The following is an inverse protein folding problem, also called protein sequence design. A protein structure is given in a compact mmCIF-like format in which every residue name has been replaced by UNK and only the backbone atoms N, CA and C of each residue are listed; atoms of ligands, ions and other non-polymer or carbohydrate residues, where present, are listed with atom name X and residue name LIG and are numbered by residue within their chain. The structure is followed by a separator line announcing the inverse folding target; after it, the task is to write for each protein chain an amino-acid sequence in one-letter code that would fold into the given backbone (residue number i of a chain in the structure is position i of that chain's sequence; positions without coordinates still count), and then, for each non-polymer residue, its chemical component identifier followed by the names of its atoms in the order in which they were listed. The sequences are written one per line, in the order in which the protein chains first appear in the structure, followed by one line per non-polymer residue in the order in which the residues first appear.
data_IF_717842002595
#
_entry.id   IF_717842002595
#
_cell.length_a   1.000
_cell.length_b   1.000
_cell.length_c   1.000
_cell.angle_alpha   90.00
_cell.angle_beta   90.00
_cell.angle_gamma   90.00
#
_symmetry.space_group_name_H-M   'P 1'
#
loop_
_entity.id
_entity.type
_entity.pdbx_description
1 polymer ?
#
# COMPACT_ATOMS: atom_id res chain seq x y z
N UNK A 1 2.68 1.69 26.94
CA UNK A 1 1.05 1.43 26.52
C UNK A 1 0.31 2.27 25.82
N UNK A 2 0.44 2.08 24.07
CA UNK A 2 -0.25 3.03 23.33
C UNK A 2 -1.85 3.08 23.40
N UNK A 3 -2.57 3.85 23.08
CA UNK A 3 -4.15 3.96 23.35
C UNK A 3 -4.90 3.59 21.79
N UNK A 4 -4.10 4.24 20.68
CA UNK A 4 -4.07 4.56 19.20
C UNK A 4 -2.75 4.33 18.73
N UNK A 5 -2.73 3.50 17.70
CA UNK A 5 -1.44 3.52 16.76
C UNK A 5 -2.02 3.41 15.06
N UNK A 6 -0.85 3.88 14.19
CA UNK A 6 -1.11 3.97 13.21
C UNK A 6 -0.13 2.85 12.61
N UNK A 7 -0.87 2.09 11.85
CA UNK A 7 0.07 0.96 11.17
C UNK A 7 -0.80 0.87 10.01
N UNK A 8 0.21 -0.25 9.00
CA UNK A 8 -0.93 -1.39 8.26
C UNK A 8 -1.33 -2.41 8.76
N UNK A 9 -2.54 -2.48 8.37
CA UNK A 9 -3.38 -4.04 8.48
C UNK A 9 -2.53 -5.22 8.40
N UNK A 10 -1.86 -5.39 7.58
CA UNK A 10 -0.83 -6.82 7.56
C UNK A 10 0.24 -7.09 8.96
N UNK A 11 0.56 -5.66 9.06
CA UNK A 11 1.55 -5.75 10.39
C UNK A 11 0.98 -5.97 11.67
N UNK A 12 -0.47 -5.90 11.76
CA UNK A 12 -1.06 -5.70 13.36
C UNK A 12 -1.89 -7.12 13.07
N UNK A 13 -2.29 -7.83 11.69
CA UNK A 13 -3.40 -9.04 11.66
C UNK A 13 -2.92 -10.09 12.88
N UNK A 14 -2.11 -10.25 13.54
CA UNK A 14 -2.26 -11.22 14.55
C UNK A 14 -3.40 -10.55 16.09
N UNK A 15 -3.49 -8.84 15.92
CA UNK A 15 -4.27 -8.38 17.26
C UNK A 15 -5.53 -8.50 16.78
N UNK A 16 -5.90 -7.90 14.96
CA UNK A 16 -7.02 -8.04 14.49
C UNK A 16 -7.62 -9.32 14.84
N UNK A 17 -6.97 -10.40 14.23
CA UNK A 17 -7.49 -11.85 14.59
C UNK A 17 -8.19 -12.31 15.70
N UNK A 18 -7.53 -11.39 16.99
CA UNK A 18 -7.23 -12.05 18.03
C UNK A 18 -8.01 -11.54 19.08
N UNK A 19 -8.65 -10.42 18.27
CA UNK A 19 -9.55 -8.88 18.89
C UNK A 19 -9.04 -7.84 19.70
N UNK A 20 -7.81 -7.77 19.94
CA UNK A 20 -7.06 -7.06 20.67
C UNK A 20 -6.73 -5.57 20.42
N UNK A 21 -6.68 -5.82 19.30
CA UNK A 21 -6.65 -4.10 18.30
C UNK A 21 -8.39 -4.36 17.75
N UNK A 22 -8.96 -3.49 16.86
CA UNK A 22 -9.77 -3.00 15.96
C UNK A 22 -9.82 -1.58 15.14
N UNK A 23 -9.66 -1.85 14.07
CA UNK A 23 -9.53 -1.09 13.32
C UNK A 23 -10.64 0.50 13.19
N UNK A 24 -10.23 1.59 13.39
CA UNK A 24 -11.33 2.85 13.74
C UNK A 24 -11.00 3.53 12.31
N UNK A 25 -10.03 3.55 11.74
CA UNK A 25 -10.25 4.79 10.26
C UNK A 25 -9.26 4.20 9.39
N UNK A 26 -9.75 4.24 7.90
CA UNK A 26 -8.97 3.81 6.96
C UNK A 26 -8.19 4.82 5.99
N UNK A 27 -6.73 5.22 6.03
CA UNK A 27 -6.66 6.03 5.51
C UNK A 27 -6.74 5.99 3.51
N UNK A 28 -8.16 5.17 2.81
CA UNK A 28 -8.14 4.77 1.58
C UNK A 28 -9.50 5.87 1.05
N UNK A 29 -9.69 5.87 -0.18
CA UNK A 29 -10.41 6.19 -1.10
C UNK A 29 -11.73 5.35 -0.94
N UNK A 30 -11.69 4.38 -0.46
CA UNK A 30 -12.57 3.03 -0.50
C UNK A 30 -12.36 2.19 0.92
N UNK A 31 -13.35 1.69 1.54
CA UNK A 31 -13.50 1.11 2.01
C UNK A 31 -12.59 -0.44 2.03
N UNK A 32 -12.25 -1.52 2.79
CA UNK A 32 -11.56 -2.49 2.68
C UNK A 32 -12.99 -3.74 2.63
N UNK A 33 -12.66 -4.51 1.93
CA UNK A 33 -13.98 -5.35 2.34
C UNK A 33 -13.73 -5.97 2.97
N UNK A 34 -13.07 -6.47 4.17
CA UNK A 34 -12.13 -7.47 4.66
C UNK A 34 -12.74 -6.52 6.40
N UNK A 35 -13.36 -4.94 6.26
CA UNK A 35 -13.53 -4.14 7.40
C UNK A 35 -14.41 -3.19 6.75
N UNK A 36 -15.73 -3.83 6.40
CA UNK A 36 -16.93 -3.16 5.69
C UNK A 36 -17.47 -2.12 6.16
N UNK A 37 -17.19 -2.39 7.94
CA UNK A 37 -17.79 -1.07 8.64
C UNK A 37 -17.03 -0.17 9.13
N UNK A 38 -15.71 -0.58 9.53
CA UNK A 38 -14.58 0.96 9.14
C UNK A 38 -14.69 1.91 8.32
N UNK A 39 -14.83 2.97 8.60
CA UNK A 39 -15.11 4.10 7.80
C UNK A 39 -13.56 4.70 7.55
N UNK A 40 -13.44 5.22 5.81
CA UNK A 40 -12.37 6.12 5.87
C UNK A 40 -12.40 7.30 6.52
N UNK A 41 -11.06 7.73 6.11
CA UNK A 41 -10.88 9.37 6.61
C UNK A 41 -12.06 9.96 5.76
N UNK A 42 -12.41 9.66 4.30
CA UNK A 42 -12.91 10.90 3.94
C UNK A 42 -14.16 10.86 3.91
N UNK A 43 -15.05 9.74 4.11
CA UNK A 43 -16.15 9.53 4.95
C UNK A 43 -16.35 10.51 6.28
N UNK A 44 -15.41 10.36 7.11
CA UNK A 44 -15.40 11.41 8.14
C UNK A 44 -15.08 12.96 8.02
N UNK A 45 -15.24 13.30 6.75
CA UNK A 45 -14.52 14.61 6.22
C UNK A 45 -12.87 15.23 6.46
N UNK A 46 -12.21 14.16 6.18
CA UNK A 46 -10.75 13.92 6.25
C UNK A 46 -10.31 13.23 4.89
N UNK A 47 -9.77 14.19 3.86
CA UNK A 47 -9.59 13.78 2.58
C UNK A 47 -7.84 13.64 2.73
N UNK A 48 -7.76 12.99 3.53
CA UNK A 48 -6.13 12.46 4.04
C UNK A 48 -6.09 10.84 3.55
N UNK A 49 -5.50 10.66 2.18
CA UNK A 49 -4.97 9.20 1.54
C UNK A 49 -3.40 8.97 2.00
N UNK A 50 -2.76 8.33 2.34
CA UNK A 50 -1.70 7.99 2.62
C UNK A 50 -1.76 6.46 2.44
N UNK A 51 -0.90 6.50 1.40
CA UNK A 51 -0.62 4.57 0.60
C UNK A 51 0.73 4.25 1.47
N UNK A 52 0.97 3.28 2.30
CA UNK A 52 2.16 2.43 2.69
C UNK A 52 2.38 1.63 0.91
N UNK A 53 3.44 1.65 0.65
CA UNK A 53 3.96 0.70 -0.65
C UNK A 53 5.52 0.48 -0.27
N UNK A 54 5.77 -0.68 -1.32
CA UNK A 54 6.95 -1.46 -1.25
C UNK A 54 7.69 -1.40 -2.63
N UNK A 55 8.81 -1.07 -2.61
CA UNK A 55 9.44 -0.85 -4.00
C UNK A 55 10.97 -1.29 -4.16
N UNK A 56 11.16 -2.18 -5.19
CA UNK A 56 11.94 -3.02 -5.73
C UNK A 56 12.73 -1.79 -6.48
N UNK A 57 13.92 -1.69 -5.81
CA UNK A 57 14.87 -0.54 -7.03
C UNK A 57 16.20 -1.09 -7.38
N UNK A 58 16.75 -0.65 -8.19
CA UNK A 58 17.90 -0.94 -8.64
C UNK A 58 19.05 0.55 -8.87
N UNK A 59 20.44 0.26 -8.57
CA UNK A 59 21.19 1.21 -9.18
C UNK A 59 21.04 2.04 -9.85
N UNK A 60 21.42 3.63 -9.38
CA UNK A 60 21.20 5.12 -10.58
C UNK A 60 22.08 4.45 -11.87
N UNK A 61 21.83 4.31 -13.25
CA UNK A 61 22.70 4.38 -14.64
C UNK A 61 22.71 2.76 -14.50
N UNK A 62 21.64 1.65 -13.94
CA UNK A 62 21.79 0.39 -14.52
C UNK A 62 21.28 0.39 -15.93
N UNK A 63 22.07 -0.99 -16.43
CA UNK A 63 21.65 -1.06 -17.72
C UNK A 63 19.87 -1.24 -18.11
N UNK A 64 19.81 -0.82 -19.07
CA UNK A 64 18.09 -0.88 -19.54
C UNK A 64 17.84 -2.10 -19.70
N UNK A 65 18.29 -3.31 -20.08
CA UNK A 65 17.86 -4.43 -20.70
C UNK A 65 17.90 -5.39 -19.30
N UNK A 66 18.63 -5.25 -18.63
CA UNK A 66 18.62 -5.66 -16.89
C UNK A 66 17.45 -5.21 -15.96
N UNK A 67 17.14 -3.45 -16.11
CA UNK A 67 15.82 -3.30 -15.53
C UNK A 67 14.96 -3.72 -16.22
N UNK A 68 14.76 -4.32 -17.51
CA UNK A 68 13.55 -4.42 -18.47
C UNK A 68 13.55 -5.76 -17.68
N UNK A 69 14.57 -6.63 -17.48
CA UNK A 69 14.62 -8.10 -17.37
C UNK A 69 13.66 -8.16 -15.87
N UNK A 70 14.36 -7.21 -14.59
CA UNK A 70 13.77 -7.61 -13.49
C UNK A 70 12.12 -7.17 -13.24
N UNK A 71 11.86 -6.05 -14.11
CA UNK A 71 10.62 -5.68 -14.25
C UNK A 71 9.73 -6.71 -14.48
N UNK A 72 10.41 -7.13 -15.67
CA UNK A 72 9.22 -8.22 -16.80
C UNK A 72 9.27 -9.38 -15.78
N UNK A 73 10.09 -9.61 -15.27
CA UNK A 73 9.79 -10.81 -13.49
C UNK A 73 8.94 -10.80 -12.65
N UNK A 74 9.21 -9.32 -12.10
CA UNK A 74 8.43 -8.94 -11.64
C UNK A 74 7.11 -8.62 -11.60
N UNK A 75 6.58 -8.45 -12.71
CA UNK A 75 4.82 -8.45 -13.81
C UNK A 75 4.37 -9.79 -13.86
N UNK A 76 5.17 -10.63 -14.08
CA UNK A 76 5.48 -12.10 -14.05
C UNK A 76 4.74 -12.55 -12.98
N UNK A 77 5.47 -12.42 -11.87
CA UNK A 77 4.79 -12.96 -10.35
C UNK A 77 3.59 -12.09 -9.65
N UNK A 78 4.04 -10.69 -10.23
CA UNK A 78 2.29 -10.61 -9.91
C UNK A 78 0.88 -10.73 -10.29
N UNK A 79 0.94 -11.47 -11.43
CA UNK A 79 0.28 -12.02 -12.45
C UNK A 79 -0.01 -13.13 -11.57
N UNK A 80 0.87 -14.40 -10.73
CA UNK A 80 0.33 -15.00 -10.12
C UNK A 80 -1.04 -15.35 -9.35
N UNK A 81 -1.71 -16.00 -8.94
CA UNK A 81 -2.88 -16.59 -7.97
C UNK A 81 -1.73 -16.16 -6.37
N UNK A 82 -1.12 -17.36 -6.38
CA UNK A 82 0.19 -16.81 -4.96
C UNK A 82 -0.34 -15.55 -4.46
N UNK A 83 0.44 -14.64 -5.62
CA UNK A 83 0.74 -13.31 -4.86
C UNK A 83 -0.36 -12.58 -5.03
N UNK A 84 -1.71 -12.76 -5.27
CA UNK A 84 -2.90 -12.42 -5.17
C UNK A 84 -3.27 -12.62 -3.85
N UNK A 85 -3.13 -13.73 -3.83
CA UNK A 85 -3.67 -14.36 -2.55
C UNK A 85 -2.81 -13.96 -1.44
N UNK A 86 -1.38 -14.14 -1.43
CA UNK A 86 -0.49 -13.18 -0.24
C UNK A 86 -1.10 -11.99 -0.05
N UNK A 87 -1.39 -10.98 -1.04
CA UNK A 87 -1.38 -9.72 -1.11
C UNK A 87 -3.09 -9.19 -0.07
N UNK A 88 -4.14 -10.53 -0.49
CA UNK A 88 -4.95 -10.55 0.38
C UNK A 88 -5.12 -10.92 1.74
N UNK A 89 -3.90 -11.68 2.12
CA UNK A 89 -3.40 -11.99 3.10
C UNK A 89 -3.57 -10.96 4.14
N UNK A 90 -2.62 -9.88 3.50
CA UNK A 90 -2.28 -8.64 4.17
C UNK A 90 -3.01 -7.23 3.79
N UNK A 91 -4.40 -7.85 3.54
CA UNK A 91 -5.41 -6.73 3.48
C UNK A 91 -5.19 -5.71 2.33
N UNK A 92 -3.93 -6.39 1.13
CA UNK A 92 -3.57 -5.32 0.44
C UNK A 92 -4.84 -5.77 -1.24
N UNK A 93 -4.54 -5.06 -1.90
CA UNK A 93 -5.25 -4.97 -3.05
C UNK A 93 -5.09 -5.70 -4.15
N UNK A 94 -5.48 -6.59 -4.88
CA UNK A 94 -4.80 -7.61 -5.42
C UNK A 94 -4.22 -6.82 -7.00
N UNK A 95 -4.50 -5.55 -7.34
CA UNK A 95 -4.39 -5.06 -8.12
C UNK A 95 -3.50 -3.59 -8.33
N UNK A 96 -2.82 -4.06 -7.12
CA UNK A 96 -1.81 -2.66 -6.40
C UNK A 96 -0.59 -2.29 -7.39
N UNK A 97 -0.12 -3.84 -8.25
CA UNK A 97 1.23 -3.68 -8.58
C UNK A 97 1.24 -2.67 -9.55
N UNK A 98 2.11 -2.03 -9.68
CA UNK A 98 2.92 -0.72 -10.38
C UNK A 98 3.92 -0.88 -11.37
N UNK A 99 3.65 -1.47 -12.33
CA UNK A 99 5.16 -1.90 -13.27
C UNK A 99 5.94 -0.12 -13.55
N UNK A 100 7.63 -0.54 -13.99
CA UNK A 100 8.57 0.57 -14.27
C UNK A 100 8.17 1.56 -14.68
N UNK A 101 7.35 1.50 -15.56
CA UNK A 101 6.97 2.28 -16.58
C UNK A 101 6.21 3.58 -16.22
N UNK A 102 5.20 2.79 -15.11
CA UNK A 102 4.29 3.91 -14.03
C UNK A 102 4.95 4.31 -12.51
N UNK A 103 5.94 3.87 -12.49
CA UNK A 103 6.70 3.91 -11.09
C UNK A 103 7.43 5.54 -10.52
N UNK A 104 8.01 6.09 -11.57
CA UNK A 104 8.29 7.24 -11.50
C UNK A 104 7.32 8.40 -11.55
N UNK A 105 5.61 7.99 -12.07
CA UNK A 105 4.64 9.41 -11.78
C UNK A 105 3.84 8.90 -10.37
N UNK A 106 3.97 7.38 -9.63
CA UNK A 106 3.00 7.62 -8.91
C UNK A 106 4.04 7.70 -7.57
N UNK A 107 5.74 7.17 -7.39
CA UNK A 107 6.11 7.96 -6.70
C UNK A 107 6.14 9.39 -6.20
N UNK A 108 6.23 9.90 -7.41
CA UNK A 108 5.66 11.50 -7.81
C UNK A 108 4.37 12.28 -6.82
N UNK A 109 3.79 11.41 -7.24
CA UNK A 109 2.16 11.65 -6.97
C UNK A 109 2.06 10.85 -5.29
N UNK A 110 2.55 10.49 -4.79
CA UNK A 110 2.82 9.57 -3.37
C UNK A 110 3.89 11.17 -2.63
N UNK A 111 4.85 11.33 -3.16
CA UNK A 111 5.74 12.64 -3.06
C UNK A 111 4.89 13.82 -2.41
N UNK A 112 4.40 14.24 -3.63
CA UNK A 112 3.37 15.33 -3.49
C UNK A 112 1.81 15.87 -2.80
N UNK A 113 1.70 14.12 -2.56
CA UNK A 113 0.39 13.91 -1.26
C UNK A 113 1.41 14.25 -0.60
N UNK A 114 2.55 13.62 0.11
CA UNK A 114 2.78 13.69 1.40
C UNK A 114 3.48 15.27 1.94
N UNK A 115 3.67 16.17 0.98
CA UNK A 115 4.27 17.33 1.14
C UNK A 115 3.18 18.17 1.38
N UNK A 116 1.91 17.94 1.29
CA UNK A 116 0.70 18.37 1.97
C UNK A 116 0.28 18.63 3.38
N UNK A 117 1.00 17.68 3.80
CA UNK A 117 1.21 17.16 5.08
C UNK A 117 2.48 17.36 5.80
N UNK A 118 3.89 17.71 5.24
CA UNK A 118 4.83 18.19 5.88
C UNK A 118 4.83 19.46 6.62
N UNK A 119 5.63 19.34 7.93
CA UNK A 119 5.84 20.48 8.59
C UNK A 119 6.13 21.71 7.88
N UNK A 120 5.82 23.15 7.85
CA UNK A 120 6.57 23.90 7.06
C UNK A 120 7.79 24.64 7.81
#
# INVERSE_FOLDING_TARGET
HADLMYEQLGDVKSFLDSKQMRPVMIFSDKRFPAFGDVPTGKELGHSIIISQFRAIVMKAGSDAARVKAVSDALAKVAATDDYKNWLKDQFAEADSFVPAAGASAFLKGELDAMRKYAPK
#
